data_IF_537223619832
#
_entry.id   IF_537223619832
#
_cell.length_a   1.000
_cell.length_b   1.000
_cell.length_c   1.000
_cell.angle_alpha   90.00
_cell.angle_beta   90.00
_cell.angle_gamma   90.00
#
_symmetry.space_group_name_H-M   'P 1'
#
loop_
_entity.id
_entity.type
_entity.pdbx_description
1 polymer ?
#
# COMPACT_ATOMS: atom_id res chain seq x y z
N UNK A 1 20.09 -8.25 1.86
CA UNK A 1 18.48 -8.81 1.83
C UNK A 1 18.45 -8.67 3.47
N UNK A 2 17.53 -7.50 4.14
CA UNK A 2 17.53 -6.79 5.24
C UNK A 2 16.00 -7.69 5.78
N UNK A 3 15.98 -8.02 7.19
CA UNK A 3 14.94 -8.87 7.40
C UNK A 3 13.53 -8.12 8.32
N UNK A 4 12.54 -8.13 8.46
CA UNK A 4 11.85 -7.32 9.38
C UNK A 4 11.14 -7.94 10.73
N UNK A 5 11.56 -7.70 11.70
CA UNK A 5 10.85 -8.15 13.06
C UNK A 5 9.95 -7.40 13.77
N UNK A 6 8.93 -8.09 14.05
CA UNK A 6 7.45 -7.22 14.39
C UNK A 6 6.93 -7.93 15.55
N UNK A 7 7.58 -9.16 16.60
CA UNK A 7 7.41 -9.98 17.33
C UNK A 7 8.70 -10.31 17.96
N UNK A 8 8.52 -10.73 19.24
CA UNK A 8 9.47 -11.26 20.18
C UNK A 8 10.24 -13.09 19.54
N UNK A 9 8.98 -13.80 19.40
CA UNK A 9 9.17 -15.03 18.94
C UNK A 9 9.70 -14.85 17.19
N UNK A 10 9.60 -13.52 16.05
CA UNK A 10 10.30 -13.02 14.99
C UNK A 10 12.05 -13.05 15.70
N UNK A 11 12.28 -12.11 16.44
CA UNK A 11 13.60 -11.87 16.90
C UNK A 11 14.11 -13.35 17.36
N UNK A 12 13.76 -13.82 18.09
CA UNK A 12 14.25 -15.44 18.46
C UNK A 12 14.55 -16.33 17.24
N UNK A 13 13.57 -16.40 16.12
CA UNK A 13 13.82 -17.27 15.13
C UNK A 13 14.83 -16.58 14.00
N UNK A 14 14.87 -15.29 13.92
CA UNK A 14 15.70 -14.93 13.25
C UNK A 14 17.36 -14.99 13.94
N UNK A 15 17.60 -14.44 15.19
CA UNK A 15 19.00 -14.70 16.34
C UNK A 15 19.48 -16.00 15.91
N UNK A 16 17.85 -17.16 16.13
CA UNK A 16 18.72 -18.88 15.91
C UNK A 16 19.20 -19.39 14.68
N UNK A 17 18.26 -18.67 13.86
CA UNK A 17 19.09 -18.87 12.51
C UNK A 17 20.43 -18.41 11.84
N UNK A 18 20.52 -17.45 12.00
CA UNK A 18 21.83 -16.78 12.15
C UNK A 18 23.20 -16.73 12.99
N UNK A 19 22.78 -17.50 14.21
CA UNK A 19 23.65 -17.95 14.93
C UNK A 19 23.75 -19.52 14.49
N UNK A 20 23.07 -20.57 13.60
CA UNK A 20 23.26 -21.55 13.06
C UNK A 20 24.07 -21.51 11.83
N UNK A 21 23.92 -20.21 11.61
CA UNK A 21 24.99 -19.83 10.10
C UNK A 21 25.86 -19.16 10.04
N UNK A 22 26.50 -18.99 11.36
CA UNK A 22 27.54 -18.39 11.90
C UNK A 22 27.54 -16.82 11.16
N UNK A 23 26.28 -16.20 11.08
CA UNK A 23 26.08 -14.45 10.15
C UNK A 23 25.54 -13.59 11.11
N UNK A 24 25.88 -12.69 10.67
CA UNK A 24 24.62 -11.69 11.05
C UNK A 24 23.34 -11.18 10.55
N UNK A 25 22.09 -11.10 11.23
CA UNK A 25 21.40 -10.47 10.32
C UNK A 25 21.22 -9.28 10.95
N UNK A 26 21.17 -8.54 9.26
CA UNK A 26 20.71 -7.21 9.17
C UNK A 26 18.73 -6.88 9.16
N UNK A 27 18.95 -6.18 9.99
CA UNK A 27 17.02 -5.99 10.64
C UNK A 27 16.25 -4.66 10.45
N UNK A 28 15.14 -4.62 10.24
CA UNK A 28 14.28 -3.85 10.27
C UNK A 28 13.37 -3.87 11.51
N UNK A 29 13.27 -3.45 12.59
CA UNK A 29 12.33 -2.89 13.73
C UNK A 29 11.18 -2.81 13.33
N UNK A 30 9.89 -3.52 13.22
CA UNK A 30 8.52 -3.37 13.44
C UNK A 30 7.67 -2.46 13.90
N UNK A 31 7.47 -1.37 14.13
CA UNK A 31 6.31 -1.00 15.42
C UNK A 31 5.11 -1.01 14.74
N UNK A 32 4.23 -0.87 15.73
CA UNK A 32 2.68 -0.30 15.31
C UNK A 32 2.60 1.07 16.30
N UNK A 33 2.40 1.78 15.28
CA UNK A 33 2.19 3.34 15.80
C UNK A 33 0.66 3.47 15.75
N UNK A 34 -0.20 2.65 15.41
CA UNK A 34 -1.81 2.54 15.42
C UNK A 34 -2.35 2.24 14.25
N UNK A 35 -1.95 1.50 13.50
CA UNK A 35 -2.34 0.57 12.53
C UNK A 35 -3.08 -0.61 12.87
N UNK A 36 -2.85 -1.38 13.69
CA UNK A 36 -3.20 -2.44 14.53
C UNK A 36 -2.95 -3.68 14.22
N UNK A 37 -2.12 -3.97 12.56
CA UNK A 37 -1.97 -5.34 11.87
C UNK A 37 -1.13 -6.10 12.43
N UNK A 38 0.53 -5.46 12.78
CA UNK A 38 1.50 -5.77 13.33
C UNK A 38 2.40 -5.33 13.58
N UNK A 39 3.49 -5.71 14.34
CA UNK A 39 4.62 -4.37 15.01
C UNK A 39 4.48 -4.78 16.55
N UNK A 40 5.24 -4.12 17.25
CA UNK A 40 5.82 -3.97 18.70
C UNK A 40 5.06 -2.94 19.09
N UNK A 41 3.83 -2.96 19.90
CA UNK A 41 3.25 -2.01 20.43
C UNK A 41 3.99 -1.35 21.66
N UNK A 42 3.43 -0.04 21.99
CA UNK A 42 3.93 0.77 22.85
C UNK A 42 4.23 0.19 24.21
N UNK A 43 3.32 -0.41 25.12
CA UNK A 43 3.43 -1.29 26.03
C UNK A 43 4.47 -2.04 25.77
N UNK A 44 4.22 -3.36 24.91
CA UNK A 44 5.17 -3.90 24.56
C UNK A 44 6.57 -3.95 24.29
N UNK A 45 6.62 -2.83 24.34
CA UNK A 45 8.56 -2.40 23.18
C UNK A 45 9.66 -2.41 24.08
N UNK A 46 8.87 -2.66 25.20
CA UNK A 46 10.32 -2.89 26.43
C UNK A 46 10.97 -4.22 26.39
N UNK A 47 9.80 -4.88 26.52
CA UNK A 47 10.36 -6.52 26.04
C UNK A 47 10.81 -6.79 24.88
N UNK A 48 10.89 -6.21 23.48
CA UNK A 48 11.34 -6.11 22.18
C UNK A 48 12.60 -5.37 22.42
N UNK A 49 13.04 -4.02 23.00
CA UNK A 49 14.46 -4.03 23.59
C UNK A 49 15.05 -4.69 24.48
N UNK A 50 14.75 -5.44 25.48
CA UNK A 50 15.61 -6.42 26.30
C UNK A 50 16.14 -7.42 25.38
N UNK A 51 15.28 -7.92 24.17
CA UNK A 51 15.98 -9.12 23.18
C UNK A 51 16.88 -8.22 22.44
N UNK A 52 16.27 -7.01 21.37
CA UNK A 52 17.34 -6.50 20.56
C UNK A 52 18.32 -5.69 20.88
N UNK A 53 18.53 -5.74 22.37
CA UNK A 53 20.04 -4.96 22.55
C UNK A 53 21.12 -5.95 22.96
N UNK A 54 21.12 -6.91 23.82
CA UNK A 54 22.05 -7.59 23.95
C UNK A 54 22.24 -8.48 22.57
N UNK A 55 21.60 -8.77 21.71
CA UNK A 55 21.91 -9.09 20.29
C UNK A 55 22.43 -8.53 19.54
N UNK A 56 22.09 -6.91 19.29
CA UNK A 56 22.95 -6.50 18.59
C UNK A 56 24.18 -6.42 18.91
N UNK A 57 24.19 -5.94 20.81
CA UNK A 57 25.69 -5.73 21.15
C UNK A 57 26.49 -6.84 20.96
N UNK A 58 26.12 -8.28 21.04
CA UNK A 58 27.11 -9.79 20.51
C UNK A 58 27.08 -10.27 19.15
N UNK A 59 26.37 -8.95 18.29
CA UNK A 59 26.94 -8.90 16.97
C UNK A 59 25.62 -9.88 15.92
N UNK A 60 24.86 -10.24 16.61
CA UNK A 60 23.88 -11.26 15.99
C UNK A 60 22.93 -10.57 15.10
N UNK A 61 22.82 -9.74 15.55
CA UNK A 61 21.55 -8.67 14.68
C UNK A 61 22.45 -7.14 14.43
N UNK A 62 22.46 -7.01 13.51
CA UNK A 62 22.58 -5.60 12.92
C UNK A 62 21.15 -4.79 12.95
N UNK A 63 20.99 -3.58 13.61
CA UNK A 63 19.31 -3.20 13.59
C UNK A 63 19.48 -1.57 12.52
N UNK A 64 19.04 -2.27 11.05
CA UNK A 64 19.28 -1.59 9.86
C UNK A 64 17.94 -0.13 10.13
N UNK A 65 16.82 -0.58 10.32
CA UNK A 65 16.23 -0.02 10.36
C UNK A 65 14.76 -0.11 11.61
N UNK A 66 13.86 1.29 11.70
CA UNK A 66 11.92 1.18 11.91
C UNK A 66 11.86 1.41 11.02
N UNK A 67 10.56 0.61 11.34
CA UNK A 67 9.02 1.01 10.29
C UNK A 67 7.81 0.83 11.14
N UNK A 68 7.15 1.23 10.58
CA UNK A 68 5.63 1.54 11.02
C UNK A 68 5.11 1.43 9.91
N UNK A 69 3.45 1.51 9.45
CA UNK A 69 2.25 1.51 8.23
C UNK A 69 1.16 2.88 9.20
N UNK A 70 1.26 3.76 8.11
CA UNK A 70 0.05 4.65 8.26
C UNK A 70 -1.68 4.57 7.65
N UNK A 71 -2.52 4.62 8.63
CA UNK A 71 -4.13 3.79 8.55
C UNK A 71 -4.83 4.74 7.40
N UNK A 72 -4.68 6.06 7.36
CA UNK A 72 -5.73 6.85 7.17
C UNK A 72 -4.85 8.36 6.65
N UNK A 73 -3.79 8.15 5.70
CA UNK A 73 -2.99 9.12 5.44
C UNK A 73 -3.78 9.65 3.93
N UNK A 74 -4.15 8.68 3.32
CA UNK A 74 -5.11 9.14 2.08
C UNK A 74 -6.30 9.66 1.89
N UNK A 75 -6.66 10.45 3.29
CA UNK A 75 -7.87 11.15 3.51
C UNK A 75 -7.15 12.73 3.80
N UNK A 76 -6.43 13.64 3.21
CA UNK A 76 -5.73 14.89 3.78
C UNK A 76 -6.76 15.56 4.12
N UNK A 77 -7.89 16.18 3.63
CA UNK A 77 -8.92 16.76 4.23
C UNK A 77 -9.81 16.57 5.49
N UNK A 78 -9.74 15.46 5.31
CA UNK A 78 -10.46 15.01 7.00
C UNK A 78 -9.50 15.70 8.25
N UNK A 79 -10.35 16.13 9.14
CA UNK A 79 -9.63 16.32 10.13
C UNK A 79 -9.26 15.57 11.16
N UNK A 80 -10.44 14.58 11.51
CA UNK A 80 -10.02 13.45 12.01
C UNK A 80 -8.95 12.56 11.77
N UNK A 81 -8.89 12.41 10.28
CA UNK A 81 -7.18 11.30 9.98
C UNK A 81 -6.41 12.04 9.90
N UNK A 82 -6.64 13.28 9.71
CA UNK A 82 -4.97 14.03 9.61
C UNK A 82 -4.67 14.04 11.52
N UNK A 83 -5.33 13.95 12.41
CA UNK A 83 -5.25 14.24 13.56
C UNK A 83 -4.48 12.31 14.20
N UNK A 84 -5.47 11.37 13.65
CA UNK A 84 -4.76 10.27 13.89
C UNK A 84 -3.45 10.03 13.21
N UNK A 85 -3.35 10.64 12.23
CA UNK A 85 -1.65 10.15 11.42
C UNK A 85 -0.68 10.83 11.68
N UNK A 86 -1.35 11.85 12.59
CA UNK A 86 -0.32 12.66 13.60
C UNK A 86 0.31 12.12 14.75
N UNK A 87 -0.72 11.73 15.12
CA UNK A 87 -0.83 10.66 16.75
C UNK A 87 0.56 9.43 16.04
N UNK A 88 -0.05 8.83 15.10
CA UNK A 88 1.03 8.13 14.62
C UNK A 88 2.42 8.20 13.95
N UNK A 89 2.28 9.35 13.87
CA UNK A 89 4.23 10.24 13.53
C UNK A 89 4.45 10.43 14.83
N UNK A 90 3.90 10.92 15.97
CA UNK A 90 4.67 11.05 16.98
C UNK A 90 4.70 9.60 17.99
N UNK A 91 4.18 8.80 17.71
CA UNK A 91 3.73 7.17 18.85
C UNK A 91 4.80 6.81 18.08
N UNK A 92 5.57 6.98 16.42
CA UNK A 92 6.83 6.56 15.42
C UNK A 92 7.77 7.03 16.06
N UNK A 93 8.12 8.65 16.08
CA UNK A 93 8.94 8.99 16.71
C UNK A 93 9.32 8.70 18.27
N UNK A 94 8.62 8.44 19.18
CA UNK A 94 8.75 7.89 20.37
C UNK A 94 9.62 6.61 20.34
N UNK A 95 8.84 5.56 19.45
CA UNK A 95 9.66 4.47 19.20
C UNK A 95 11.26 4.46 19.08
N UNK A 96 11.77 5.89 18.22
CA UNK A 96 12.71 5.96 17.56
C UNK A 96 13.61 6.17 18.89
N UNK A 97 12.90 7.31 19.72
CA UNK A 97 13.51 8.13 20.56
C UNK A 97 14.33 6.82 21.85
N UNK A 98 13.39 5.81 21.75
CA UNK A 98 13.59 4.44 23.18
C UNK A 98 14.42 3.68 22.55
N UNK A 99 14.20 3.40 21.28
CA UNK A 99 15.42 3.03 20.31
C UNK A 99 17.15 3.29 20.34
N UNK A 100 17.36 4.45 20.40
CA UNK A 100 18.34 5.59 20.56
C UNK A 100 18.38 5.43 22.20
N UNK A 101 17.87 5.81 23.19
CA UNK A 101 18.04 6.00 24.57
C UNK A 101 18.49 4.18 24.74
N UNK A 102 18.30 3.19 24.13
CA UNK A 102 18.65 1.81 24.56
C UNK A 102 19.73 1.81 23.63
N UNK A 103 21.02 2.65 22.86
CA UNK A 103 21.93 2.10 22.09
C UNK A 103 21.68 1.61 21.02
N UNK A 104 21.02 1.43 20.56
CA UNK A 104 20.58 0.94 19.07
C UNK A 104 19.97 1.70 17.97
N UNK A 105 20.41 3.19 18.11
CA UNK A 105 19.30 3.49 16.96
C UNK A 105 19.44 3.37 15.53
N UNK A 106 18.12 3.39 14.90
CA UNK A 106 17.74 2.49 13.76
C UNK A 106 18.51 4.22 12.26
N UNK A 107 19.11 3.25 11.95
CA UNK A 107 19.83 3.96 10.14
C UNK A 107 19.11 4.70 9.48
N UNK A 108 17.92 3.88 9.38
CA UNK A 108 16.84 3.95 8.65
C UNK A 108 15.40 4.02 8.94
N UNK A 109 14.88 5.18 9.13
CA UNK A 109 13.19 5.38 9.33
C UNK A 109 13.02 5.06 8.47
N UNK A 110 11.21 4.76 8.53
CA UNK A 110 10.66 4.57 6.88
C UNK A 110 9.09 4.55 7.67
N UNK A 111 8.31 5.45 7.48
CA UNK A 111 6.93 5.32 7.48
C UNK A 111 5.87 5.45 6.79
N UNK A 112 5.83 6.87 5.45
CA UNK A 112 5.38 6.69 5.08
C UNK A 112 5.09 5.82 3.72
N UNK A 113 3.33 5.51 3.26
CA UNK A 113 3.16 4.65 2.37
C UNK A 113 2.75 5.73 1.10
N UNK A 114 2.21 5.35 0.15
CA UNK A 114 2.17 6.40 -0.96
C UNK A 114 1.46 7.59 -1.15
N UNK A 115 0.61 7.61 -0.30
CA UNK A 115 -0.08 8.50 0.18
C UNK A 115 0.48 9.44 0.79
N UNK A 116 1.12 9.15 1.92
CA UNK A 116 2.25 10.64 2.50
C UNK A 116 3.52 10.40 2.08
N UNK A 117 3.48 9.68 0.90
CA UNK A 117 4.69 9.90 0.12
C UNK A 117 4.56 11.51 -1.00
N UNK A 118 3.09 11.53 -0.91
CA UNK A 118 2.85 12.59 -2.02
C UNK A 118 2.60 13.66 -1.20
N UNK A 119 1.80 13.57 -0.17
CA UNK A 119 1.61 14.60 0.64
C UNK A 119 2.08 15.17 2.09
N UNK A 120 3.08 14.43 2.40
CA UNK A 120 3.42 14.86 3.83
C UNK A 120 4.98 14.38 3.95
N UNK A 121 5.94 14.95 3.26
CA UNK A 121 6.91 15.66 3.20
C UNK A 121 7.80 15.39 3.89
N UNK A 122 7.17 15.85 4.96
CA UNK A 122 7.73 16.09 6.55
C UNK A 122 7.95 14.45 7.54
N UNK A 123 7.62 13.64 7.08
CA UNK A 123 7.50 12.24 7.18
C UNK A 123 8.26 11.20 6.31
N UNK A 124 8.72 11.57 5.11
CA UNK A 124 9.47 10.68 4.44
C UNK A 124 11.07 9.78 5.11
N UNK A 125 11.41 10.96 6.62
CA UNK A 125 12.52 10.33 7.12
C UNK A 125 13.60 9.47 5.79
N UNK A 126 14.31 8.76 6.13
CA UNK A 126 15.26 8.38 5.16
C UNK A 126 15.18 7.66 4.15
N UNK A 127 13.12 7.12 4.02
CA UNK A 127 13.00 6.27 2.57
C UNK A 127 11.51 6.09 3.20
N UNK A 128 11.11 5.99 1.77
CA UNK A 128 9.37 6.26 1.66
C UNK A 128 9.18 5.01 0.73
N UNK A 129 7.84 4.33 0.45
CA UNK A 129 7.70 3.09 0.13
C UNK A 129 6.01 3.33 -0.46
N UNK A 130 6.37 3.90 -1.74
CA UNK A 130 5.01 4.22 -2.40
C UNK A 130 4.70 2.85 -2.94
N UNK A 131 3.69 2.79 -3.26
CA UNK A 131 3.08 1.31 -3.87
C UNK A 131 2.30 2.04 -5.54
N UNK A 132 1.28 1.81 -5.11
CA UNK A 132 0.35 2.30 -6.07
C UNK A 132 0.99 3.59 -6.74
N UNK A 133 1.62 5.12 -6.09
CA UNK A 133 2.02 6.24 -6.99
C UNK A 133 2.76 5.62 -7.69
N UNK A 134 3.69 4.65 -7.81
CA UNK A 134 4.67 4.22 -8.70
C UNK A 134 4.22 3.22 -9.84
N UNK A 135 2.86 3.00 -9.82
CA UNK A 135 1.95 2.49 -11.06
C UNK A 135 1.23 4.33 -11.76
N UNK A 136 1.51 5.22 -11.11
CA UNK A 136 0.58 6.35 -11.54
C UNK A 136 -0.58 6.81 -10.92
N UNK A 137 -0.85 6.29 -9.87
CA UNK A 137 -2.21 6.99 -9.24
C UNK A 137 -1.98 7.27 -7.70
N UNK A 138 -3.27 7.94 -7.91
CA UNK A 138 -3.11 8.78 -5.30
C UNK A 138 -3.90 6.86 -5.27
N UNK A 139 -3.40 7.09 -3.98
CA UNK A 139 -3.75 5.41 -3.08
C UNK A 139 -5.50 5.96 -2.47
N UNK A 140 -6.18 6.67 -3.02
CA UNK A 140 -7.64 7.09 -3.01
C UNK A 140 -8.22 8.60 -3.47
N UNK A 141 -9.43 8.36 -4.03
CA UNK A 141 -10.01 9.99 -4.83
C UNK A 141 -10.16 11.09 -3.56
N UNK A 142 -9.94 10.76 -2.36
CA UNK A 142 -10.12 11.83 -1.52
C UNK A 142 -8.23 12.27 -1.77
N UNK A 143 -7.56 12.12 -2.03
CA UNK A 143 -6.20 12.88 -2.22
C UNK A 143 -6.63 13.85 -3.67
N UNK A 144 -7.61 13.82 -4.87
CA UNK A 144 -7.61 14.08 -5.92
C UNK A 144 -7.25 13.10 -7.21
N UNK A 145 -6.88 13.97 -8.24
CA UNK A 145 -6.23 13.03 -9.36
C UNK A 145 -5.45 12.50 -9.49
N UNK A 146 -4.49 11.95 -10.07
CA UNK A 146 -3.38 11.19 -10.61
C UNK A 146 -2.45 13.29 -10.97
N UNK A 147 -2.80 14.19 -11.74
CA UNK A 147 -2.32 15.40 -11.99
C UNK A 147 -2.72 16.39 -10.93
N UNK A 148 -2.91 15.74 -9.95
CA UNK A 148 -2.42 16.81 -8.45
C UNK A 148 -1.39 16.50 -7.97
N UNK A 149 -0.86 15.96 -8.61
CA UNK A 149 0.65 14.97 -8.16
C UNK A 149 1.60 14.67 -9.12
N UNK A 150 0.96 15.05 -10.34
CA UNK A 150 1.87 15.28 -11.58
C UNK A 150 2.06 13.93 -11.91
N UNK A 151 1.36 12.63 -11.19
CA UNK A 151 1.72 11.32 -11.57
C UNK A 151 1.11 11.10 -13.72
N UNK A 152 1.50 10.01 -13.33
CA UNK A 152 1.31 9.40 -14.78
C UNK A 152 1.03 8.06 -14.87
N UNK A 153 -0.34 7.75 -15.19
CA UNK A 153 -0.27 6.20 -15.47
C UNK A 153 0.39 5.20 -16.41
N UNK A 154 1.09 4.45 -15.86
CA UNK A 154 2.48 3.38 -16.26
C UNK A 154 1.70 2.32 -17.23
N UNK A 155 0.66 1.83 -17.37
CA UNK A 155 -0.05 0.67 -17.95
C UNK A 155 -1.11 1.19 -18.61
N UNK A 156 -1.35 0.75 -20.04
CA UNK A 156 -2.27 0.48 -20.89
C UNK A 156 -2.86 -0.58 -21.21
N UNK A 157 -4.34 -0.52 -21.22
CA UNK A 157 -4.96 -1.56 -21.49
C UNK A 157 -5.24 -1.45 -22.87
N UNK A 158 -4.97 -2.08 -24.00
CA UNK A 158 -5.24 -2.04 -25.05
C UNK A 158 -5.82 -3.40 -25.91
N UNK A 159 -6.99 -3.36 -26.61
CA UNK A 159 -7.40 -4.59 -28.01
C UNK A 159 -7.86 -4.24 -29.21
N UNK A 160 -7.76 -4.81 -29.74
CA UNK A 160 -8.70 -3.91 -31.57
C UNK A 160 -9.90 -4.77 -30.58
N UNK A 161 -10.95 -3.92 -31.77
CA UNK A 161 -11.99 -4.57 -31.68
C UNK A 161 -12.36 -5.35 -32.67
N UNK A 162 -13.15 -6.59 -32.40
CA UNK A 162 -13.79 -7.72 -32.80
C UNK A 162 -14.91 -7.03 -33.82
N UNK A 163 -15.72 -8.18 -33.93
CA UNK A 163 -17.26 -7.40 -34.77
C UNK A 163 -17.63 -6.15 -34.17
N UNK A 164 -18.16 -5.03 -35.07
CA UNK A 164 -18.61 -3.88 -34.85
C UNK A 164 -19.98 -4.24 -35.30
N UNK A 165 -21.20 -3.84 -34.97
CA UNK A 165 -22.81 -3.80 -35.72
C UNK A 165 -23.37 -2.80 -34.88
N UNK A 166 -24.37 -2.12 -36.10
CA UNK A 166 -25.14 -1.23 -35.38
C UNK A 166 -26.46 -1.78 -34.77
N UNK A 167 -27.28 -1.42 -33.57
CA UNK A 167 -28.45 -1.81 -33.47
C UNK A 167 -29.46 -0.76 -32.87
N UNK A 168 -30.95 -1.03 -32.98
CA UNK A 168 -31.47 -0.08 -32.33
C UNK A 168 -31.55 0.01 -30.93
N UNK A 169 -32.83 1.25 -31.07
CA UNK A 169 -32.99 1.23 -29.11
C UNK A 169 -33.68 0.63 -28.75
N UNK A 170 -33.61 0.26 -27.46
CA UNK A 170 -34.22 -1.00 -26.58
C UNK A 170 -33.58 -2.04 -26.88
N UNK A 171 -32.22 -2.68 -27.53
CA UNK A 171 -31.82 -3.77 -27.87
C UNK A 171 -31.30 -3.77 -26.60
N UNK A 172 -31.40 -4.81 -26.08
CA UNK A 172 -30.81 -6.13 -24.86
C UNK A 172 -29.47 -6.12 -25.09
N UNK A 173 -28.63 -5.98 -24.42
CA UNK A 173 -26.97 -6.22 -24.45
C UNK A 173 -26.79 -7.65 -23.99
N UNK A 174 -25.80 -8.50 -24.06
CA UNK A 174 -25.50 -9.69 -23.43
C UNK A 174 -26.40 -10.71 -22.18
N UNK A 175 -26.10 -11.32 -21.50
CA UNK A 175 -27.17 -12.03 -20.49
C UNK A 175 -27.78 -10.92 -19.45
N UNK A 176 -29.04 -11.38 -19.48
CA UNK A 176 -29.68 -11.31 -18.29
C UNK A 176 -30.88 -9.91 -19.07
N UNK A 177 -29.75 -9.43 -20.31
CA UNK A 177 -30.26 -7.91 -20.90
C UNK A 177 -30.47 -6.75 -20.03
N UNK A 178 -29.48 -6.90 -19.26
CA UNK A 178 -29.34 -5.65 -18.05
C UNK A 178 -28.89 -4.35 -18.39
N UNK A 179 -28.50 -4.41 -19.55
CA UNK A 179 -28.34 -2.64 -20.44
C UNK A 179 -29.30 -2.90 -21.96
N UNK A 180 -30.09 -2.03 -21.87
CA UNK A 180 -30.84 -1.93 -22.90
C UNK A 180 -30.25 -0.83 -23.86
N UNK A 181 -30.45 -0.61 -25.23
CA UNK A 181 -29.54 0.73 -26.00
C UNK A 181 -30.77 1.77 -25.65
N UNK A 182 -30.59 3.26 -25.29
CA UNK A 182 -31.42 4.18 -24.79
C UNK A 182 -31.66 4.83 -26.39
N UNK A 183 -30.88 4.50 -27.53
CA UNK A 183 -30.91 4.87 -28.83
C UNK A 183 -30.57 4.01 -29.81
N UNK A 184 -30.72 4.46 -30.83
CA UNK A 184 -29.85 3.77 -32.30
C UNK A 184 -28.11 3.72 -31.45
N UNK A 185 -27.48 2.99 -31.71
CA UNK A 185 -25.96 2.92 -31.40
C UNK A 185 -25.46 1.90 -32.13
N UNK A 186 -24.02 2.01 -32.42
CA UNK A 186 -23.02 0.58 -32.69
C UNK A 186 -22.60 0.20 -31.59
N UNK A 187 -22.19 -1.41 -31.19
CA UNK A 187 -21.81 -1.98 -30.14
C UNK A 187 -20.52 -2.50 -31.07
N UNK A 188 -19.77 -3.01 -30.08
CA UNK A 188 -18.40 -3.30 -30.44
C UNK A 188 -18.00 -4.73 -29.60
N UNK A 189 -17.34 -6.13 -29.66
CA UNK A 189 -16.70 -7.14 -29.30
C UNK A 189 -15.10 -6.34 -28.92
N UNK A 190 -15.20 -6.11 -27.72
CA UNK A 190 -13.87 -6.20 -27.17
C UNK A 190 -13.21 -7.54 -26.59
N UNK A 191 -11.71 -8.14 -27.32
CA UNK A 191 -11.48 -9.74 -27.08
C UNK A 191 -10.92 -9.68 -26.12
N UNK A 192 -11.29 -9.74 -24.53
CA UNK A 192 -10.81 -9.47 -23.49
C UNK A 192 -11.91 -9.77 -22.21
N UNK A 193 -11.91 -10.47 -21.51
CA UNK A 193 -12.89 -11.18 -20.97
C UNK A 193 -12.34 -11.91 -19.29
N UNK A 194 -13.06 -12.84 -18.91
CA UNK A 194 -12.34 -13.58 -17.39
C UNK A 194 -11.35 -14.20 -17.73
N UNK A 195 -11.13 -14.82 -18.68
CA UNK A 195 -9.86 -15.44 -19.20
C UNK A 195 -8.57 -14.51 -18.97
N UNK A 196 -8.71 -13.23 -19.15
CA UNK A 196 -7.82 -12.40 -19.31
C UNK A 196 -7.58 -11.15 -17.74
N UNK A 197 -8.54 -11.45 -16.87
CA UNK A 197 -8.75 -11.24 -15.74
C UNK A 197 -9.82 -10.09 -15.20
N UNK A 198 -10.59 -9.64 -16.57
CA UNK A 198 -11.43 -8.66 -16.54
C UNK A 198 -12.77 -9.27 -15.17
N UNK A 199 -12.80 -8.58 -14.46
CA UNK A 199 -13.90 -9.13 -13.65
C UNK A 199 -15.31 -8.58 -14.09
N UNK A 200 -15.75 -10.19 -13.26
CA UNK A 200 -17.65 -9.66 -13.96
C UNK A 200 -18.57 -8.40 -13.26
N UNK A 201 -17.87 -8.39 -12.05
CA UNK A 201 -18.08 -7.04 -11.40
C UNK A 201 -17.97 -5.54 -11.72
N UNK A 202 -17.43 -5.62 -12.88
CA UNK A 202 -16.13 -4.60 -13.54
C UNK A 202 -18.37 -3.79 -14.94
N UNK A 203 -19.09 -4.61 -14.94
CA UNK A 203 -19.69 -4.44 -15.40
C UNK A 203 -20.89 -3.20 -15.10
N UNK A 204 -21.48 -2.25 -16.17
CA UNK A 204 -22.06 -1.06 -15.55
C UNK A 204 -20.77 0.00 -15.09
N UNK A 205 -19.55 -0.13 -15.10
CA UNK A 205 -18.49 0.52 -14.96
C UNK A 205 -18.39 1.74 -15.97
N UNK A 206 -18.98 3.28 -14.87
CA UNK A 206 -19.23 4.23 -15.56
C UNK A 206 -17.39 4.83 -15.91
N UNK A 207 -17.03 4.45 -17.07
CA UNK A 207 -15.17 5.44 -16.47
C UNK A 207 -16.04 6.91 -17.71
N UNK A 208 -15.36 8.28 -17.03
CA UNK A 208 -15.61 9.23 -17.09
C UNK A 208 -14.74 9.20 -19.05
N UNK A 209 -15.64 9.57 -19.76
CA UNK A 209 -15.45 9.16 -21.23
C UNK A 209 -15.68 8.25 -21.89
N UNK A 210 -15.85 7.42 -21.17
CA UNK A 210 -15.99 5.93 -21.89
C UNK A 210 -17.47 5.98 -22.14
N UNK A 211 -18.37 6.69 -23.21
CA UNK A 211 -19.63 5.79 -23.79
C UNK A 211 -20.00 4.22 -23.51
N UNK A 212 -20.31 4.12 -22.28
CA UNK A 212 -21.21 2.43 -22.01
C UNK A 212 -19.93 1.28 -22.32
N UNK A 213 -19.53 0.99 -21.06
CA UNK A 213 -18.68 -0.54 -20.61
C UNK A 213 -20.08 -1.84 -20.15
N UNK A 214 -20.11 -1.90 -21.60
CA UNK A 214 -21.33 -3.34 -21.47
C UNK A 214 -20.70 -4.61 -20.64
N UNK A 215 -21.31 -5.21 -19.69
CA UNK A 215 -21.26 -6.81 -19.49
C UNK A 215 -19.64 -7.31 -20.25
N UNK A 216 -18.49 -7.95 -19.36
CA UNK A 216 -17.69 -8.63 -19.97
C UNK A 216 -18.75 -9.98 -20.18
N UNK A 217 -18.68 -10.50 -21.73
CA UNK A 217 -19.18 -11.81 -21.96
C UNK A 217 -18.34 -13.10 -21.92
#
# INVERSE_FOLDING_TARGET
IDISVGSLAGIDGVAAAVRRLGKTARVHVKVDSGFGRNGFTPAGFDAALAKLVPLAKEGVLHIVGQWSHLAVADAPDVPEFVASTDMQVETFKDFTRRMEAAGIPPEIRHLANTAATLSRPEIHFELTRPGIGLYGYEADPAMGTPSTYSLKPAMTLQAQLGTVKDVEAGHGISYGRTYLTPSDTSTAIVPLGYADGIHRSASGFDMEGAKHVTKPG
#
